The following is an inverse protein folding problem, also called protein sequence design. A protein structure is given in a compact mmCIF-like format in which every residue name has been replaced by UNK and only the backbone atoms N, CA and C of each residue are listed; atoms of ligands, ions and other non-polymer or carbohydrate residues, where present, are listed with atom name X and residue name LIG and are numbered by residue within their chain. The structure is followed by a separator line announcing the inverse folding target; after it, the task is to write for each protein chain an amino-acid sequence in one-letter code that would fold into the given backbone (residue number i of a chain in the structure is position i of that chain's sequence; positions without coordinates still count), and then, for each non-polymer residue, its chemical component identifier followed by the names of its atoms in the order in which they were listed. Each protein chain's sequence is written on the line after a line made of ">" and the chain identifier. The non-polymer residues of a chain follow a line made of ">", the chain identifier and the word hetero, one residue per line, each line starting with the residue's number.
data_IF_192365738675
#
_entry.id   IF_192365738675
#
_cell.length_a   1.000
_cell.length_b   1.000
_cell.length_c   1.000
_cell.angle_alpha   90.00
_cell.angle_beta   90.00
_cell.angle_gamma   90.00
#
_symmetry.space_group_name_H-M   'P 1'
#
loop_
_entity.id
_entity.type
_entity.pdbx_description
1 polymer ?
#
# COMPACT_ATOMS: atom_id res chain seq x y z
N UNK A 1 50.66 6.09 6.53
CA UNK A 1 50.16 7.41 7.13
C UNK A 1 49.41 7.48 6.12
N UNK A 2 47.67 7.26 6.41
CA UNK A 2 46.99 6.70 7.99
C UNK A 2 46.55 5.50 7.86
N UNK A 3 46.09 5.14 9.34
CA UNK A 3 45.61 3.96 9.29
C UNK A 3 44.84 4.38 10.63
N UNK A 4 43.19 4.03 10.19
CA UNK A 4 42.35 4.11 11.52
C UNK A 4 41.68 2.65 11.63
N UNK A 5 40.98 2.87 13.01
CA UNK A 5 40.70 1.35 13.59
C UNK A 5 39.59 0.86 13.14
N UNK A 6 40.18 -0.83 12.91
CA UNK A 6 38.53 -1.97 12.94
C UNK A 6 38.17 -2.03 14.67
N UNK A 7 36.99 -1.85 15.35
CA UNK A 7 36.60 -1.63 16.13
C UNK A 7 35.37 -1.95 15.58
N UNK A 8 34.51 -3.15 15.72
CA UNK A 8 33.28 -3.63 16.07
C UNK A 8 33.37 -5.06 16.29
N UNK A 9 33.07 -5.26 17.36
CA UNK A 9 33.29 -7.60 17.67
C UNK A 9 32.04 -7.98 16.70
N UNK A 10 32.61 -9.16 17.24
CA UNK A 10 31.76 -10.43 16.31
C UNK A 10 30.71 -10.76 16.07
N UNK A 11 30.10 -10.35 18.27
CA UNK A 11 29.05 -10.51 18.92
C UNK A 11 27.91 -9.91 18.98
N UNK A 12 28.19 -8.37 17.88
CA UNK A 12 27.13 -7.53 17.46
C UNK A 12 26.35 -8.21 16.27
N UNK A 13 26.82 -9.07 15.30
CA UNK A 13 26.21 -9.34 14.13
C UNK A 13 25.37 -10.30 14.21
N UNK A 14 25.49 -11.03 15.08
CA UNK A 14 24.26 -11.97 15.69
C UNK A 14 23.00 -11.65 15.72
N UNK A 15 23.25 -10.69 16.69
CA UNK A 15 22.20 -9.79 17.32
C UNK A 15 21.29 -9.12 16.17
N UNK A 16 21.79 -8.73 15.09
CA UNK A 16 21.27 -7.81 13.75
C UNK A 16 20.51 -9.07 13.64
N UNK A 17 20.88 -9.99 12.94
CA UNK A 17 20.67 -10.92 12.21
C UNK A 17 19.47 -11.58 12.64
N UNK A 18 18.73 -11.62 14.27
CA UNK A 18 17.45 -12.75 14.69
C UNK A 18 16.55 -11.34 14.64
N UNK A 19 16.83 -10.06 14.78
CA UNK A 19 15.76 -8.81 15.65
C UNK A 19 15.06 -9.04 14.22
N UNK A 20 15.90 -8.48 12.90
CA UNK A 20 15.01 -8.61 11.47
C UNK A 20 13.73 -9.82 10.78
N UNK A 21 14.75 -11.38 11.31
CA UNK A 21 14.14 -12.41 10.82
C UNK A 21 12.83 -12.64 11.88
N UNK A 22 12.50 -12.23 13.38
CA UNK A 22 11.71 -12.30 14.06
C UNK A 22 10.13 -11.48 13.64
N UNK A 23 10.65 -10.23 13.38
CA UNK A 23 10.04 -9.12 13.75
C UNK A 23 8.80 -9.28 11.86
N UNK A 24 9.31 -9.74 11.04
CA UNK A 24 8.61 -10.00 10.16
C UNK A 24 7.73 -11.41 10.00
N UNK A 25 7.86 -12.26 10.37
CA UNK A 25 7.11 -13.38 10.70
C UNK A 25 6.02 -13.44 11.81
N UNK A 26 5.97 -12.53 13.10
CA UNK A 26 4.57 -12.24 13.79
C UNK A 26 3.48 -10.97 13.32
N UNK A 27 4.07 -10.58 12.07
CA UNK A 27 3.41 -9.79 11.86
C UNK A 27 2.17 -10.11 10.93
N UNK A 28 2.50 -11.49 10.26
CA UNK A 28 1.87 -11.50 9.15
C UNK A 28 0.80 -12.73 9.82
N UNK A 29 0.52 -13.11 10.94
CA UNK A 29 -0.44 -14.03 11.79
C UNK A 29 -1.52 -13.17 12.27
N UNK A 30 -1.37 -11.54 12.68
CA UNK A 30 -2.65 -11.24 13.20
C UNK A 30 -2.86 -10.15 11.65
N UNK A 31 -4.29 -10.58 11.71
CA UNK A 31 -4.82 -9.94 10.32
C UNK A 31 -5.68 -8.84 11.20
N UNK A 32 -5.14 -7.91 11.78
CA UNK A 32 -6.10 -6.71 12.46
C UNK A 32 -5.30 -5.29 11.75
N UNK A 33 -7.04 -4.92 11.08
CA UNK A 33 -7.06 -3.86 10.53
C UNK A 33 -6.90 -2.31 11.93
N UNK A 34 -5.36 -2.09 11.48
CA UNK A 34 -5.30 -0.74 12.26
C UNK A 34 -6.54 0.40 12.14
N UNK A 35 -6.61 1.02 13.16
CA UNK A 35 -7.59 2.40 13.47
C UNK A 35 -6.95 3.39 13.34
N UNK A 36 -7.15 4.76 12.19
CA UNK A 36 -6.78 5.73 12.22
C UNK A 36 -7.49 6.22 13.67
N UNK A 37 -6.56 6.66 14.70
CA UNK A 37 -7.48 7.70 16.11
C UNK A 37 -6.05 8.36 15.99
N UNK A 38 -6.12 9.57 15.76
CA UNK A 38 -5.02 10.60 15.82
C UNK A 38 -5.48 11.07 17.76
N UNK A 39 -4.45 10.51 18.32
CA UNK A 39 -4.64 10.89 19.72
C UNK A 39 -3.64 11.92 20.18
N UNK A 40 -4.11 13.12 20.71
CA UNK A 40 -3.23 14.32 21.19
C UNK A 40 -3.55 14.25 22.80
N UNK A 41 -1.95 13.84 23.47
CA UNK A 41 -1.93 13.61 24.61
C UNK A 41 -1.66 14.97 25.36
N UNK A 42 -2.47 15.41 25.77
CA UNK A 42 -2.26 16.63 27.07
C UNK A 42 -1.39 16.11 28.54
N UNK A 43 -0.60 16.78 28.18
CA UNK A 43 0.97 16.80 29.58
C UNK A 43 0.09 17.36 30.50
N UNK A 44 0.00 16.60 31.64
CA UNK A 44 -0.22 16.77 33.24
C UNK A 44 0.83 17.32 33.94
N UNK A 45 0.54 19.02 34.77
CA UNK A 45 1.43 19.46 35.76
C UNK A 45 1.24 18.61 36.72
N UNK A 46 1.29 18.14 37.29
CA UNK A 46 1.48 17.44 39.28
C UNK A 46 2.32 17.98 39.81
N UNK A 47 2.43 19.08 40.63
CA UNK A 47 3.55 19.35 41.74
C UNK A 47 3.04 20.56 42.27
N UNK A 48 1.90 20.48 43.34
CA UNK A 48 2.73 21.24 44.48
C UNK A 48 1.56 20.84 45.64
N UNK A 49 1.82 21.01 46.93
CA UNK A 49 1.20 20.26 47.92
C UNK A 49 0.25 21.48 48.88
N UNK A 50 -0.74 20.46 49.79
CA UNK A 50 -1.08 20.64 50.50
C UNK A 50 -0.78 21.87 51.94
N UNK A 51 -0.94 22.93 52.10
CA UNK A 51 -1.08 23.37 53.73
C UNK A 51 -1.86 24.78 53.07
N UNK A 52 -3.57 24.49 54.26
CA UNK A 52 -4.21 25.52 53.91
C UNK A 52 -4.54 26.60 55.04
N UNK A 53 -4.84 27.58 55.30
CA UNK A 53 -6.03 28.53 55.90
C UNK A 53 -7.47 28.67 55.40
N UNK A 54 -8.78 28.17 55.99
CA UNK A 54 -9.63 29.23 55.13
C UNK A 54 -9.49 30.40 55.89
N UNK A 55 -9.90 31.23 54.68
CA UNK A 55 -10.91 32.45 55.62
C UNK A 55 -11.44 32.96 54.38
N UNK A 56 -12.73 33.75 54.62
CA UNK A 56 -13.29 35.10 53.76
C UNK A 56 -13.95 34.53 52.12
N UNK A 57 -15.30 34.79 52.61
CA UNK A 57 -16.09 35.02 51.43
C UNK A 57 -15.64 36.40 50.72
N UNK A 58 -14.33 36.27 50.17
CA UNK A 58 -14.48 37.59 48.97
C UNK A 58 -15.26 37.44 47.61
N UNK A 59 -16.30 38.14 47.37
CA UNK A 59 -16.56 38.17 46.09
C UNK A 59 -16.19 37.51 44.67
N UNK A 60 -16.65 36.23 44.49
CA UNK A 60 -16.25 35.48 43.04
C UNK A 60 -16.37 36.80 41.44
N UNK A 61 -15.85 37.67 41.78
CA UNK A 61 -16.23 38.35 40.19
C UNK A 61 -15.95 37.57 39.46
N UNK A 62 -16.88 37.48 38.62
CA UNK A 62 -16.96 36.38 37.42
C UNK A 62 -16.24 37.21 36.20
N UNK A 63 -15.25 36.76 36.13
CA UNK A 63 -14.45 36.86 34.86
C UNK A 63 -15.16 36.56 33.63
N UNK A 64 -15.98 37.91 33.55
CA UNK A 64 -16.84 37.53 32.13
C UNK A 64 -15.99 37.48 31.19
N UNK A 65 -15.37 36.56 30.05
CA UNK A 65 -14.95 36.87 29.01
C UNK A 65 -15.59 37.20 28.49
N UNK A 66 -15.15 38.37 27.85
CA UNK A 66 -15.96 39.42 26.73
C UNK A 66 -15.49 38.56 25.88
N UNK A 67 -16.99 38.07 24.72
CA UNK A 67 -16.52 37.79 23.89
C UNK A 67 -16.21 38.44 22.98
N UNK A 68 -15.05 38.42 22.50
CA UNK A 68 -14.02 39.53 21.29
C UNK A 68 -14.93 39.55 20.26
N UNK A 69 -15.77 40.45 20.10
CA UNK A 69 -16.82 40.28 18.84
C UNK A 69 -15.77 40.58 17.60
N UNK A 70 -16.19 39.36 17.03
CA UNK A 70 -15.45 39.70 16.04
C UNK A 70 -15.39 40.86 15.15
N UNK A 71 -14.12 41.76 15.18
CA UNK A 71 -14.25 43.21 14.71
C UNK A 71 -14.69 43.34 13.08
N UNK A 72 -15.75 43.64 13.22
CA UNK A 72 -16.40 43.71 11.59
C UNK A 72 -15.25 44.29 10.72
N UNK A 73 -14.83 43.10 9.84
CA UNK A 73 -13.92 44.07 9.19
C UNK A 73 -14.59 44.09 8.04
N UNK A 74 -14.13 45.62 7.39
CA UNK A 74 -14.80 46.05 6.54
C UNK A 74 -15.24 45.37 5.46
N UNK A 75 -15.89 45.98 4.54
CA UNK A 75 -16.56 45.04 3.91
C UNK A 75 -15.46 45.00 2.45
N UNK A 76 -14.88 46.16 2.34
CA UNK A 76 -13.59 46.39 1.36
C UNK A 76 -12.38 44.75 1.35
N UNK A 77 -12.14 44.91 3.21
CA UNK A 77 -10.97 43.92 3.53
C UNK A 77 -11.24 42.78 2.98
N UNK A 78 -12.53 41.96 3.48
CA UNK A 78 -12.83 40.97 2.59
C UNK A 78 -13.53 40.73 0.92
N UNK A 79 -13.77 41.46 0.72
CA UNK A 79 -13.41 41.51 -1.25
C UNK A 79 -11.88 41.79 -1.21
N UNK A 80 -11.16 42.73 -0.48
CA UNK A 80 -9.83 42.14 -1.42
C UNK A 80 -9.06 41.16 -0.74
N UNK A 81 -9.34 40.14 0.09
CA UNK A 81 -8.66 38.82 0.63
C UNK A 81 -9.51 37.86 -0.19
N UNK A 82 -10.77 37.85 -0.41
CA UNK A 82 -11.55 37.32 -1.86
C UNK A 82 -10.88 37.26 -2.90
N UNK A 83 -10.60 38.86 -3.60
CA UNK A 83 -9.90 38.73 -4.61
C UNK A 83 -8.54 38.19 -4.85
N UNK A 84 -7.63 38.51 -3.66
CA UNK A 84 -5.85 38.19 -3.36
C UNK A 84 -5.79 36.57 -3.63
N UNK A 85 -6.89 35.72 -2.96
CA UNK A 85 -7.21 34.35 -2.85
C UNK A 85 -7.56 33.91 -4.39
N UNK A 86 -8.08 34.79 -5.00
CA UNK A 86 -8.73 33.86 -6.25
C UNK A 86 -7.22 34.48 -7.49
N UNK A 87 -6.61 35.23 -7.45
CA UNK A 87 -5.56 35.76 -8.31
C UNK A 87 -4.31 34.69 -7.48
N UNK A 88 -4.04 34.01 -6.59
CA UNK A 88 -3.29 32.85 -5.79
C UNK A 88 -3.91 31.58 -6.33
N UNK A 89 -5.50 31.87 -6.40
CA UNK A 89 -5.49 30.10 -7.28
C UNK A 89 -5.13 30.09 -8.57
N UNK A 90 -5.31 31.39 -9.47
CA UNK A 90 -4.93 31.24 -10.41
C UNK A 90 -3.27 31.60 -11.16
N UNK A 91 -2.66 31.61 -9.83
CA UNK A 91 -0.46 31.58 -9.96
C UNK A 91 -0.06 30.22 -9.46
N UNK A 92 -1.39 29.43 -9.16
CA UNK A 92 -0.95 27.55 -9.20
C UNK A 92 -0.13 27.52 -10.53
N UNK A 93 1.54 27.46 -10.61
CA UNK A 93 1.96 27.10 -12.17
C UNK A 93 1.30 25.58 -12.28
N UNK A 94 0.75 25.35 -13.64
CA UNK A 94 0.09 24.26 -13.19
C UNK A 94 0.74 23.14 -14.30
N UNK A 95 2.04 22.94 -13.71
CA UNK A 95 3.41 21.78 -14.31
C UNK A 95 2.37 20.34 -14.73
N UNK A 96 3.29 19.88 -15.42
CA UNK A 96 2.74 18.61 -16.11
C UNK A 96 3.56 17.68 -14.39
N UNK A 97 3.00 16.71 -14.22
CA UNK A 97 3.42 15.97 -13.36
C UNK A 97 3.23 14.48 -13.41
N UNK A 98 4.18 13.39 -13.56
CA UNK A 98 3.91 12.08 -13.67
C UNK A 98 3.67 11.47 -12.61
N UNK A 99 2.41 10.49 -12.45
CA UNK A 99 2.62 9.36 -11.30
C UNK A 99 3.47 8.46 -12.06
N UNK A 100 4.22 7.26 -12.09
CA UNK A 100 4.27 6.18 -12.46
C UNK A 100 4.39 5.06 -11.25
N UNK A 101 3.44 3.68 -11.90
CA UNK A 101 3.25 2.04 -10.93
C UNK A 101 4.00 1.50 -11.72
N UNK A 102 4.64 0.91 -11.32
CA UNK A 102 5.14 -0.28 -11.54
C UNK A 102 4.39 -2.06 -10.85
N UNK A 103 3.88 -2.96 -11.34
CA UNK A 103 3.48 -4.05 -11.17
C UNK A 103 3.72 -4.95 -12.13
N UNK A 104 3.65 -6.44 -11.13
CA UNK A 104 3.47 -7.85 -11.77
C UNK A 104 2.17 -8.52 -12.49
N UNK A 105 2.43 -8.40 -13.77
CA UNK A 105 1.12 -9.26 -14.31
C UNK A 105 0.91 -10.53 -13.84
N UNK A 106 2.04 -11.42 -13.87
CA UNK A 106 1.91 -12.74 -13.94
C UNK A 106 1.36 -13.08 -12.23
N UNK A 107 0.40 -13.55 -11.74
CA UNK A 107 0.01 -14.22 -10.52
C UNK A 107 1.19 -15.21 -10.28
N UNK A 108 2.01 -16.08 -10.61
CA UNK A 108 3.07 -17.03 -10.03
C UNK A 108 4.24 -16.90 -11.15
N UNK A 109 5.15 -16.55 -10.41
CA UNK A 109 6.40 -16.16 -11.12
C UNK A 109 7.06 -17.85 -11.31
N UNK A 110 7.00 -18.36 -11.98
CA UNK A 110 8.02 -19.75 -12.22
C UNK A 110 9.61 -19.71 -12.68
N UNK A 111 10.23 -20.20 -12.31
CA UNK A 111 11.46 -20.40 -13.15
C UNK A 111 11.71 -21.13 -14.23
N UNK A 112 12.40 -20.29 -15.34
CA UNK A 112 12.54 -19.87 -16.30
C UNK A 112 10.98 -19.59 -17.44
N UNK A 113 10.07 -19.28 -16.88
CA UNK A 113 9.15 -19.12 -17.48
C UNK A 113 8.28 -17.37 -17.47
N UNK A 114 7.77 -16.93 -18.31
CA UNK A 114 7.87 -15.82 -18.85
C UNK A 114 7.35 -14.69 -17.79
N UNK A 115 8.11 -13.56 -17.17
CA UNK A 115 7.55 -12.39 -16.39
C UNK A 115 7.27 -11.24 -16.54
N UNK A 116 5.59 -10.94 -16.79
CA UNK A 116 5.27 -9.69 -17.27
C UNK A 116 5.40 -8.71 -16.49
N UNK A 117 6.39 -7.72 -16.66
CA UNK A 117 6.49 -6.50 -15.97
C UNK A 117 5.65 -5.32 -16.63
N UNK A 118 4.52 -4.60 -15.73
CA UNK A 118 3.80 -3.58 -16.66
C UNK A 118 3.81 -2.35 -15.59
N UNK A 119 4.45 -1.11 -16.38
CA UNK A 119 5.20 0.16 -15.88
C UNK A 119 3.67 1.11 -16.48
N UNK A 120 2.75 1.48 -15.67
CA UNK A 120 2.00 2.54 -15.86
C UNK A 120 2.24 4.04 -15.77
N UNK A 121 2.11 4.75 -16.47
CA UNK A 121 2.64 6.01 -16.36
C UNK A 121 1.64 6.98 -16.59
N UNK A 122 1.03 7.85 -15.57
CA UNK A 122 0.08 8.92 -15.56
C UNK A 122 0.13 9.92 -15.50
N UNK A 123 -0.10 10.88 -16.42
CA UNK A 123 0.18 12.54 -16.31
C UNK A 123 -1.92 13.26 -15.41
N UNK A 124 -1.23 13.36 -13.61
CA UNK A 124 -2.14 13.96 -12.98
C UNK A 124 -1.81 15.76 -13.00
N UNK A 125 -1.00 16.38 -13.79
CA UNK A 125 -0.74 17.74 -14.15
C UNK A 125 -1.34 18.00 -15.06
N UNK A 126 -1.80 19.70 -14.92
CA UNK A 126 -2.83 20.35 -16.07
C UNK A 126 -1.95 20.59 -17.13
N UNK A 127 -0.86 20.17 -17.38
CA UNK A 127 0.35 20.72 -18.91
C UNK A 127 0.46 19.19 -19.47
N UNK A 128 1.18 19.23 -20.92
CA UNK A 128 1.57 18.18 -21.61
C UNK A 128 3.13 17.73 -21.05
N UNK A 129 3.37 15.99 -21.04
CA UNK A 129 4.79 16.54 -20.25
C UNK A 129 5.34 15.60 -22.07
N UNK A 130 6.58 15.77 -22.33
CA UNK A 130 7.32 16.08 -23.27
C UNK A 130 8.68 14.62 -22.92
N UNK A 131 9.07 14.57 -23.75
CA UNK A 131 10.53 13.52 -23.95
C UNK A 131 10.49 12.28 -22.95
N UNK A 132 9.69 11.82 -23.00
CA UNK A 132 9.22 10.93 -21.44
C UNK A 132 10.48 9.62 -21.60
N UNK A 133 11.28 9.62 -20.91
CA UNK A 133 11.91 8.52 -21.18
C UNK A 133 11.93 7.38 -20.03
N UNK A 134 11.39 6.12 -19.65
CA UNK A 134 11.46 5.21 -19.37
C UNK A 134 12.99 4.30 -18.95
N UNK A 135 13.35 3.97 -18.18
CA UNK A 135 14.63 3.56 -17.99
C UNK A 135 14.53 2.60 -16.27
N UNK A 136 14.07 1.26 -16.87
CA UNK A 136 14.32 0.01 -15.71
C UNK A 136 15.41 -1.23 -15.78
N UNK A 137 16.53 -0.87 -15.94
CA UNK A 137 17.64 -1.33 -16.37
C UNK A 137 18.04 -2.02 -14.80
N UNK A 138 17.28 -1.97 -14.18
CA UNK A 138 17.69 -1.80 -12.66
C UNK A 138 17.14 -3.73 -11.97
N UNK A 139 17.00 -4.83 -12.83
CA UNK A 139 17.06 -6.15 -13.03
C UNK A 139 18.55 -6.54 -12.96
N UNK A 140 18.64 -7.17 -12.33
CA UNK A 140 20.27 -8.11 -12.29
C UNK A 140 20.80 -9.17 -13.36
N UNK A 141 21.24 -9.26 -14.72
CA UNK A 141 21.65 -9.94 -15.69
C UNK A 141 21.29 -11.24 -15.47
N UNK A 142 22.20 -11.35 -14.14
CA UNK A 142 22.75 -12.74 -13.48
C UNK A 142 21.09 -13.71 -13.10
N UNK A 143 20.30 -13.26 -12.68
CA UNK A 143 18.66 -13.37 -12.09
C UNK A 143 17.76 -13.80 -13.11
N UNK A 144 17.75 -12.58 -14.05
CA UNK A 144 16.56 -12.16 -14.95
C UNK A 144 17.15 -12.07 -16.44
N UNK A 145 16.80 -12.84 -17.68
CA UNK A 145 17.06 -12.69 -19.16
C UNK A 145 15.91 -12.14 -19.48
N UNK A 146 16.38 -10.63 -20.11
CA UNK A 146 15.88 -10.21 -21.13
C UNK A 146 14.65 -11.25 -22.24
N UNK A 147 13.78 -11.21 -22.46
CA UNK A 147 13.61 -12.07 -23.65
C UNK A 147 12.74 -10.87 -24.32
N UNK A 148 11.49 -10.20 -24.23
CA UNK A 148 11.01 -9.29 -25.05
C UNK A 148 10.94 -7.91 -24.56
N UNK A 149 10.50 -7.21 -25.36
CA UNK A 149 10.17 -5.45 -24.57
C UNK A 149 11.66 -4.70 -24.42
N UNK A 150 11.55 -3.80 -24.60
CA UNK A 150 12.70 -2.25 -24.25
C UNK A 150 12.55 -1.96 -22.92
N UNK A 151 13.27 -2.79 -22.02
CA UNK A 151 13.48 -2.19 -20.70
C UNK A 151 13.93 0.19 -20.83
N UNK A 152 14.36 0.44 -21.75
CA UNK A 152 14.24 1.74 -22.27
C UNK A 152 13.43 2.26 -23.26
N UNK A 153 12.34 2.84 -23.08
CA UNK A 153 11.33 3.46 -23.80
C UNK A 153 10.87 4.67 -23.93
N UNK A 154 10.62 5.40 -25.26
CA UNK A 154 10.63 7.11 -25.11
C UNK A 154 9.51 6.92 -25.75
N UNK A 155 8.76 8.46 -25.63
CA UNK A 155 7.39 8.87 -25.71
C UNK A 155 7.49 10.34 -26.26
N UNK A 156 6.99 10.64 -27.45
CA UNK A 156 7.34 12.29 -27.45
C UNK A 156 6.66 12.91 -26.56
N UNK A 157 5.45 12.79 -25.81
CA UNK A 157 4.44 14.00 -25.45
C UNK A 157 3.32 13.01 -24.31
N UNK A 158 2.99 13.22 -23.84
CA UNK A 158 1.51 12.92 -22.71
C UNK A 158 0.45 13.97 -22.53
N UNK A 159 -0.37 14.22 -22.57
CA UNK A 159 -1.37 14.90 -22.52
C UNK A 159 -1.83 14.75 -21.07
N UNK A 160 -2.36 15.98 -20.50
CA UNK A 160 -2.97 16.00 -19.00
C UNK A 160 -3.89 14.97 -19.20
N UNK A 161 -3.76 13.79 -17.67
CA UNK A 161 -5.03 13.20 -17.57
C UNK A 161 -5.20 12.01 -18.30
N UNK A 162 -3.98 11.74 -19.42
CA UNK A 162 -3.93 10.61 -20.08
C UNK A 162 -2.32 9.56 -19.55
N UNK A 163 -2.52 8.44 -19.68
CA UNK A 163 -2.14 7.09 -19.16
C UNK A 163 -0.99 6.48 -20.49
N UNK A 164 0.32 6.41 -20.24
CA UNK A 164 1.10 5.55 -21.08
C UNK A 164 1.03 3.89 -20.16
N UNK A 165 0.75 2.75 -21.18
CA UNK A 165 1.35 1.37 -20.17
C UNK A 165 2.06 0.18 -21.24
N UNK A 166 3.40 0.44 -20.29
CA UNK A 166 4.14 -0.14 -21.03
C UNK A 166 4.57 -1.43 -20.09
N UNK A 167 4.59 -2.70 -21.20
CA UNK A 167 4.74 -4.41 -20.88
C UNK A 167 6.10 -4.89 -21.25
N UNK A 168 6.89 -5.28 -20.41
CA UNK A 168 7.86 -6.04 -21.08
C UNK A 168 8.32 -7.15 -20.34
N UNK A 169 8.85 -8.43 -21.17
CA UNK A 169 9.10 -9.87 -20.44
C UNK A 169 10.42 -9.80 -19.86
N UNK A 170 10.34 -10.41 -18.61
CA UNK A 170 11.48 -11.02 -18.03
C UNK A 170 11.35 -12.43 -17.95
N UNK A 171 12.59 -13.41 -18.21
CA UNK A 171 12.97 -14.78 -17.59
C UNK A 171 13.54 -14.90 -16.69
N UNK A 172 12.97 -15.32 -15.41
CA UNK A 172 14.35 -16.13 -13.99
C UNK A 172 14.76 -17.09 -13.86
N UNK A 173 16.00 -16.89 -14.03
CA UNK A 173 17.31 -18.00 -14.42
C UNK A 173 17.17 -18.57 -13.08
N UNK A 174 17.00 -17.68 -11.94
CA UNK A 174 17.27 -18.64 -10.49
C UNK A 174 16.03 -18.52 -9.69
N UNK A 175 15.96 -19.39 -8.16
CA UNK A 175 14.49 -19.70 -7.72
C UNK A 175 15.04 -18.92 -6.15
N UNK A 176 13.83 -18.21 -5.37
CA UNK A 176 14.49 -17.22 -4.30
C UNK A 176 13.76 -15.97 -4.30
N UNK A 177 14.06 -15.22 -3.29
CA UNK A 177 13.62 -14.33 -3.19
C UNK A 177 14.23 -12.85 -3.87
N UNK A 178 13.70 -12.17 -4.25
CA UNK A 178 14.68 -11.24 -5.32
C UNK A 178 13.32 -9.87 -5.04
N UNK A 179 14.80 -8.64 -4.65
CA UNK A 179 14.40 -7.17 -3.88
C UNK A 179 14.01 -6.33 -5.80
N UNK A 180 12.99 -5.83 -6.02
CA UNK A 180 13.00 -5.04 -7.34
C UNK A 180 13.35 -3.60 -6.86
N UNK A 181 14.03 -2.53 -7.89
CA UNK A 181 13.94 -1.32 -7.53
C UNK A 181 12.88 -0.26 -8.48
N UNK A 182 13.10 0.79 -7.83
CA UNK A 182 12.08 1.78 -8.61
C UNK A 182 12.61 1.90 -9.95
N UNK A 183 11.59 1.56 -11.22
CA UNK A 183 12.21 2.51 -12.16
C UNK A 183 12.20 4.01 -12.78
N UNK A 184 13.56 4.20 -13.48
CA UNK A 184 13.38 5.88 -13.81
C UNK A 184 12.74 5.95 -14.69
N UNK A 185 11.85 7.18 -14.27
CA UNK A 185 11.38 7.97 -15.32
C UNK A 185 12.18 9.80 -16.02
N UNK A 186 12.14 9.94 -16.76
CA UNK A 186 12.66 11.34 -17.01
C UNK A 186 11.27 11.86 -18.03
N UNK A 187 11.08 13.63 -17.71
CA UNK A 187 10.23 14.42 -18.88
C UNK A 187 10.49 15.64 -18.56
N UNK A 188 10.12 16.40 -18.91
CA UNK A 188 9.81 17.98 -19.46
C UNK A 188 8.41 18.50 -19.49
N UNK A 189 8.60 19.12 -19.14
CA UNK A 189 7.65 20.31 -19.05
C UNK A 189 7.23 21.89 -19.86
N UNK A 190 6.16 22.02 -20.54
CA UNK A 190 6.26 23.74 -20.77
C UNK A 190 6.67 24.12 -22.31
N UNK A 191 7.97 23.16 -22.29
CA UNK A 191 8.39 23.48 -23.65
C UNK A 191 9.49 22.34 -24.09
N UNK A 192 9.70 21.96 -25.08
CA UNK A 192 10.92 20.89 -25.63
C UNK A 192 12.34 20.81 -25.18
N UNK A 193 12.59 22.52 -24.37
CA UNK A 193 14.29 23.19 -24.10
C UNK A 193 13.83 23.10 -22.93
N UNK A 194 12.64 22.80 -21.93
CA UNK A 194 12.83 22.71 -20.96
C UNK A 194 13.54 22.10 -20.01
N UNK A 195 13.53 22.17 -18.14
CA UNK A 195 14.49 21.18 -17.66
C UNK A 195 14.16 19.82 -17.57
N UNK A 196 14.85 18.70 -17.22
CA UNK A 196 14.47 17.41 -17.13
C UNK A 196 14.06 17.49 -15.70
N UNK A 197 12.72 16.77 -15.35
CA UNK A 197 12.31 16.14 -14.24
C UNK A 197 12.89 14.79 -13.74
N UNK A 198 12.92 14.18 -13.20
CA UNK A 198 13.23 12.87 -12.89
C UNK A 198 11.69 12.71 -11.95
N UNK A 199 11.37 11.26 -11.80
CA UNK A 199 10.32 10.38 -11.59
C UNK A 199 10.54 9.20 -11.05
N UNK A 200 10.41 8.95 -10.24
CA UNK A 200 10.76 7.28 -9.41
C UNK A 200 9.32 6.21 -9.75
N UNK A 201 9.43 5.01 -9.94
CA UNK A 201 8.13 4.41 -9.94
C UNK A 201 7.92 3.30 -8.11
N UNK A 202 6.59 3.75 -8.19
CA UNK A 202 6.53 2.72 -6.62
C UNK A 202 6.92 0.95 -6.66
N UNK A 203 7.80 1.20 -5.65
CA UNK A 203 8.21 -0.71 -5.56
C UNK A 203 6.86 -1.27 -5.03
N UNK A 204 7.12 -2.45 -6.07
CA UNK A 204 6.16 -3.68 -5.01
C UNK A 204 7.12 -4.38 -4.37
N UNK A 205 6.34 -5.19 -3.57
CA UNK A 205 7.23 -6.82 -2.77
C UNK A 205 7.70 -7.12 -3.47
N UNK A 206 9.19 -7.61 -3.10
CA UNK A 206 10.43 -9.08 -3.55
C UNK A 206 9.27 -9.71 -4.04
N UNK A 207 9.69 -9.91 -5.43
CA UNK A 207 9.12 -11.41 -6.27
C UNK A 207 9.77 -12.54 -5.81
N UNK A 208 8.78 -13.62 -5.42
CA UNK A 208 9.57 -14.90 -5.52
C UNK A 208 9.36 -15.86 -6.24
N UNK A 209 10.25 -16.49 -6.75
CA UNK A 209 10.48 -17.46 -7.99
C UNK A 209 10.65 -18.83 -7.41
N UNK A 210 9.82 -19.42 -7.68
CA UNK A 210 9.61 -20.63 -7.59
C UNK A 210 9.88 -21.74 -8.54
N UNK A 211 10.51 -22.80 -8.13
CA UNK A 211 10.27 -23.96 -9.00
C UNK A 211 9.13 -24.47 -9.85
N UNK A 212 9.42 -25.20 -10.85
CA UNK A 212 7.99 -25.72 -11.42
C UNK A 212 7.59 -26.99 -10.17
N UNK A 213 8.28 -27.68 -10.25
CA UNK A 213 7.87 -28.91 -9.08
C UNK A 213 7.54 -27.82 -7.71
N UNK A 214 7.70 -27.38 -6.96
CA UNK A 214 7.18 -26.53 -5.92
C UNK A 214 5.83 -25.47 -6.07
N UNK A 215 5.85 -25.11 -6.82
CA UNK A 215 4.60 -24.46 -7.59
C UNK A 215 3.27 -25.87 -7.76
N UNK A 216 3.97 -26.94 -8.97
CA UNK A 216 3.01 -27.87 -8.83
C UNK A 216 2.49 -28.56 -7.61
N UNK A 217 3.35 -28.41 -6.54
CA UNK A 217 3.06 -28.90 -5.40
C UNK A 217 2.03 -28.46 -4.51
N UNK A 218 2.18 -26.78 -4.18
CA UNK A 218 1.53 -25.75 -3.50
C UNK A 218 0.21 -26.00 -4.52
N UNK A 219 0.34 -25.86 -5.61
CA UNK A 219 -1.17 -25.94 -6.56
C UNK A 219 -1.97 -27.41 -6.44
N UNK A 220 -1.29 -28.43 -6.06
CA UNK A 220 -1.42 -29.94 -6.35
C UNK A 220 -3.20 -29.62 -5.72
N UNK A 221 -4.09 -30.34 -6.40
CA UNK A 221 -5.54 -30.53 -5.94
C UNK A 221 -5.35 -31.87 -5.02
N UNK A 222 -5.91 -31.47 -3.66
CA UNK A 222 -5.88 -32.31 -2.77
C UNK A 222 -7.37 -33.46 -2.69
N UNK A 223 -7.30 -33.64 -3.57
CA UNK A 223 -8.59 -34.57 -4.12
C UNK A 223 -8.24 -35.86 -3.01
N UNK A 224 -7.04 -36.73 -2.57
CA UNK A 224 -6.96 -37.18 -1.38
C UNK A 224 -7.80 -37.16 -0.29
N UNK A 225 -7.35 -36.10 0.03
CA UNK A 225 -7.95 -35.11 1.81
C UNK A 225 -8.94 -35.00 1.57
N UNK A 226 -9.92 -34.35 0.16
CA UNK A 226 -11.23 -34.33 0.29
C UNK A 226 -12.28 -35.30 0.21
N UNK A 227 -11.41 -36.34 -0.64
CA UNK A 227 -11.91 -38.05 -0.33
C UNK A 227 -12.19 -38.62 0.97
N UNK A 228 -11.38 -38.65 2.02
CA UNK A 228 -10.54 -39.03 2.92
C UNK A 228 -12.35 -38.02 4.01
N UNK A 229 -12.33 -36.55 3.79
CA UNK A 229 -13.29 -36.08 4.58
C UNK A 229 -14.60 -36.04 4.02
N UNK A 230 -14.93 -36.76 2.93
CA UNK A 230 -16.37 -36.97 2.35
C UNK A 230 -16.53 -37.91 3.20
N UNK A 231 -15.70 -39.48 3.29
CA UNK A 231 -15.93 -40.93 3.61
C UNK A 231 -16.46 -40.44 5.28
N UNK A 232 -15.38 -39.67 5.61
CA UNK A 232 -15.34 -39.44 7.58
C UNK A 232 -16.99 -38.86 7.54
N UNK A 233 -17.20 -37.96 7.29
CA UNK A 233 -18.99 -36.82 7.18
C UNK A 233 -20.02 -37.36 6.89
N UNK A 234 -19.68 -38.81 5.69
CA UNK A 234 -20.95 -39.57 5.77
C UNK A 234 -20.83 -40.82 6.75
N UNK A 235 -20.10 -41.35 7.23
CA UNK A 235 -19.71 -42.14 8.18
C UNK A 235 -20.48 -41.62 9.44
N UNK A 236 -20.32 -40.03 9.97
CA UNK A 236 -20.87 -39.30 10.81
C UNK A 236 -22.30 -38.48 10.70
N UNK A 237 -22.70 -38.77 9.43
CA UNK A 237 -23.88 -37.81 8.84
C UNK A 237 -24.60 -39.01 9.07
N UNK A 238 -25.12 -40.32 8.33
CA UNK A 238 -25.41 -41.52 7.93
C UNK A 238 -26.17 -42.18 9.69
N UNK A 239 -25.51 -42.43 10.70
CA UNK A 239 -26.02 -42.71 11.80
C UNK A 239 -26.77 -41.46 12.33
N UNK A 240 -26.63 -40.23 12.68
CA UNK A 240 -27.24 -39.07 12.92
C UNK A 240 -28.40 -39.05 11.82
N UNK A 241 -28.91 -39.05 10.79
CA UNK A 241 -29.96 -39.45 9.75
C UNK A 241 -30.90 -40.42 10.15
N UNK A 242 -30.43 -41.51 10.66
CA UNK A 242 -30.98 -42.28 10.89
C UNK A 242 -31.54 -42.22 12.45
N UNK A 243 -31.04 -41.84 13.18
CA UNK A 243 -31.42 -41.65 14.76
C UNK A 243 -32.44 -40.09 14.51
N UNK A 244 -32.51 -39.55 13.73
CA UNK A 244 -33.50 -37.73 13.71
C UNK A 244 -33.87 -37.84 12.39
N UNK A 245 -33.88 -38.59 11.36
CA UNK A 245 -34.31 -37.87 10.11
C UNK A 245 -36.13 -38.59 9.77
N UNK A 246 -36.32 -39.32 10.87
CA UNK A 246 -37.62 -39.43 10.54
C UNK A 246 -38.63 -38.75 10.99
N UNK A 247 -40.03 -38.21 10.64
CA UNK A 247 -41.05 -37.83 10.74
C UNK A 247 -41.74 -36.19 9.63
N UNK A 248 -42.75 -36.98 8.65
CA UNK A 248 -43.98 -36.31 8.87
C UNK A 248 -44.55 -37.51 7.80
N UNK A 249 -45.89 -38.05 8.29
CA UNK A 249 -46.64 -38.60 6.98
C UNK A 249 -47.70 -37.74 7.25
N UNK A 250 -47.77 -37.08 5.92
CA UNK A 250 -49.18 -36.24 5.60
C UNK A 250 -50.46 -36.93 5.71
N UNK A 251 -51.42 -36.58 6.79
CA UNK A 251 -52.51 -37.11 7.36
C UNK A 251 -53.43 -36.95 6.35
N UNK A 252 -53.46 -37.63 5.57
CA UNK A 252 -54.74 -37.40 3.94
C UNK A 252 -56.10 -37.75 5.32
N UNK A 253 -56.53 -36.28 5.25
CA UNK A 253 -58.11 -36.56 5.92
C UNK A 253 -59.09 -36.88 4.77
N UNK A 254 -59.33 -37.74 5.17
CA UNK A 254 -60.39 -38.63 4.18
C UNK A 254 -61.72 -38.17 4.44
N UNK A 255 -62.06 -37.26 3.42
CA UNK A 255 -63.82 -36.21 3.90
C UNK A 255 -64.61 -37.06 3.41
N UNK A 256 -65.21 -37.69 4.35
CA UNK A 256 -66.54 -38.52 4.81
C UNK A 256 -67.57 -37.62 3.71
N UNK A 257 -68.41 -38.39 2.80
CA UNK A 257 -68.93 -37.97 1.94
C UNK A 257 -70.65 -38.40 2.50
N UNK A 258 -71.30 -37.40 2.92
CA UNK A 258 -72.76 -37.69 3.23
C UNK A 258 -73.33 -38.95 3.99
#
# INVERSE_FOLDING_TARGET
>A
MFRFPSFLDKENKDLLNRSLVGSFYERYRKGRRAPLCWEFTAVSTENLPADSPEISHHHRDTFQIDRIRPRTTSSIVQIMFKLIFALLALTIATQAHLIVHKSVLSENVILEQDLHINVQIFNVGENVAYDINLNDTTWAPEVFHNEEGLHVANWEKLGPGESINHTYTLKPLMAGGFENYAAYVSYKYGSENAEVQYVRSTSFRGVWVETASENARRLAPRYREWFIFIILVALLSVPAYLVFGKKKKATTVRKGRR
#
